data_IF_203851157857
#
_entry.id   IF_203851157857
#
_cell.length_a   1.000
_cell.length_b   1.000
_cell.length_c   1.000
_cell.angle_alpha   90.00
_cell.angle_beta   90.00
_cell.angle_gamma   90.00
#
_symmetry.space_group_name_H-M   'P 1'
#
loop_
_entity.id
_entity.type
_entity.pdbx_description
1 polymer ?
#
# COMPACT_ATOMS: atom_id res chain seq x y z
N UNK A 1 -1.18 34.46 7.62
CA UNK A 1 -1.38 34.86 9.29
C UNK A 1 -2.29 33.66 9.48
N UNK A 2 -1.49 33.34 11.30
CA UNK A 2 -2.46 32.24 11.81
C UNK A 2 -3.46 32.81 12.17
N UNK A 3 -4.69 32.69 12.04
CA UNK A 3 -5.71 32.92 12.88
C UNK A 3 -6.88 32.89 13.91
N UNK A 4 -5.97 31.19 13.85
CA UNK A 4 -6.78 30.57 15.32
C UNK A 4 -5.15 30.23 16.13
N UNK A 5 -5.73 30.12 17.36
CA UNK A 5 -4.89 29.50 18.81
C UNK A 5 -4.51 28.59 18.66
N UNK A 6 -5.92 27.28 18.00
CA UNK A 6 -5.38 26.03 18.69
C UNK A 6 -4.48 25.15 17.50
N UNK A 7 -3.93 24.50 17.41
CA UNK A 7 -3.39 23.81 16.50
C UNK A 7 -4.50 22.93 15.23
N UNK A 8 -4.04 22.17 14.11
CA UNK A 8 -5.31 21.71 13.26
C UNK A 8 -4.91 20.28 13.10
N UNK A 9 -5.64 19.44 12.81
CA UNK A 9 -5.21 17.94 12.40
C UNK A 9 -6.18 18.02 10.75
N UNK A 10 -5.56 17.74 9.71
CA UNK A 10 -6.34 18.05 8.76
C UNK A 10 -5.71 16.97 7.53
N UNK A 11 -7.33 16.44 7.36
CA UNK A 11 -7.15 15.14 6.58
C UNK A 11 -7.52 15.47 4.97
N UNK A 12 -6.52 15.24 4.12
CA UNK A 12 -6.90 15.36 2.76
C UNK A 12 -7.31 13.91 2.09
N UNK A 13 -8.20 13.41 1.61
CA UNK A 13 -8.46 12.31 0.78
C UNK A 13 -8.61 12.76 -0.39
N UNK A 14 -7.64 12.42 -1.21
CA UNK A 14 -7.00 12.29 -2.71
C UNK A 14 -7.98 11.33 -3.53
N UNK A 15 -8.77 11.45 -4.62
CA UNK A 15 -9.75 10.44 -4.86
C UNK A 15 -8.96 9.46 -6.14
N UNK A 16 -8.00 10.16 -6.56
CA UNK A 16 -7.14 9.56 -8.61
C UNK A 16 -6.08 9.58 -7.25
N UNK A 17 -5.72 8.00 -8.34
CA UNK A 17 -5.97 7.37 -8.79
C UNK A 17 -6.74 6.46 -9.51
N UNK A 18 -7.69 5.90 -8.43
CA UNK A 18 -8.83 5.21 -8.33
C UNK A 18 -10.11 5.37 -9.43
N UNK A 19 -10.36 4.15 -10.07
CA UNK A 19 -11.26 4.44 -11.82
C UNK A 19 -12.34 5.30 -11.50
N UNK A 20 -12.97 5.69 -12.45
CA UNK A 20 -12.73 5.87 -13.39
C UNK A 20 -11.17 6.99 -13.52
N UNK A 21 -10.13 6.28 -14.91
CA UNK A 21 -9.06 7.59 -14.78
C UNK A 21 -9.83 8.93 -15.44
N UNK A 22 -10.06 9.43 -14.61
CA UNK A 22 -10.86 10.93 -15.23
C UNK A 22 -9.82 12.39 -14.86
N UNK A 23 -9.14 12.77 -15.67
CA UNK A 23 -8.31 13.84 -15.65
C UNK A 23 -7.44 14.68 -16.40
N UNK A 24 -7.51 15.89 -16.36
CA UNK A 24 -7.06 16.84 -16.97
C UNK A 24 -6.08 16.13 -18.71
N UNK A 25 -6.77 16.69 -19.74
CA UNK A 25 -6.61 15.54 -21.08
C UNK A 25 -4.73 15.86 -21.56
N UNK A 26 -4.13 17.30 -20.85
CA UNK A 26 -2.62 17.53 -21.27
C UNK A 26 -1.89 16.80 -20.30
N UNK A 27 -2.22 15.70 -18.99
CA UNK A 27 -1.67 14.92 -18.67
C UNK A 27 -1.27 13.70 -19.01
N UNK A 28 -2.14 13.38 -20.12
CA UNK A 28 -1.80 12.28 -21.24
C UNK A 28 -0.24 12.73 -22.30
N UNK A 29 -0.42 13.85 -22.20
CA UNK A 29 0.99 14.09 -23.04
C UNK A 29 2.53 13.79 -22.53
N UNK A 30 2.31 13.55 -21.09
CA UNK A 30 3.88 13.42 -20.56
C UNK A 30 3.65 11.62 -20.59
N UNK A 31 3.20 11.24 -21.50
CA UNK A 31 3.06 9.33 -21.25
C UNK A 31 2.71 9.07 -23.03
N UNK A 32 2.97 9.57 -23.52
CA UNK A 32 3.45 8.88 -25.18
C UNK A 32 3.35 7.28 -25.60
N UNK A 33 1.97 6.68 -25.80
CA UNK A 33 2.24 5.21 -25.79
C UNK A 33 2.79 4.83 -26.69
N UNK A 34 4.21 4.80 -27.33
CA UNK A 34 5.21 4.16 -28.24
C UNK A 34 6.10 4.05 -26.83
N UNK A 35 6.13 5.09 -25.80
CA UNK A 35 7.35 4.81 -24.64
C UNK A 35 6.47 3.69 -23.51
N UNK A 36 5.37 3.35 -23.84
CA UNK A 36 4.50 2.69 -22.26
C UNK A 36 5.20 1.05 -23.04
N UNK A 37 5.46 0.50 -22.07
CA UNK A 37 5.86 -0.95 -22.06
C UNK A 37 4.75 -1.62 -20.99
N UNK A 38 4.22 -2.99 -21.43
CA UNK A 38 3.03 -3.77 -20.43
C UNK A 38 3.69 -3.92 -19.17
N UNK A 39 3.65 -4.62 -18.26
CA UNK A 39 3.63 -5.02 -17.24
C UNK A 39 5.30 -5.97 -17.21
N UNK A 40 6.01 -6.02 -16.55
CA UNK A 40 7.08 -6.97 -16.74
C UNK A 40 6.51 -8.61 -16.61
N UNK A 41 5.68 -9.24 -16.34
CA UNK A 41 4.85 -10.24 -16.05
C UNK A 41 3.40 -10.45 -16.35
N UNK A 42 3.08 -9.83 -17.38
CA UNK A 42 1.58 -9.53 -17.65
C UNK A 42 0.73 -10.81 -18.00
N UNK A 43 1.18 -12.01 -17.64
CA UNK A 43 1.00 -13.27 -18.29
C UNK A 43 0.35 -13.69 -16.20
N UNK A 44 -0.52 -14.78 -16.42
CA UNK A 44 -1.00 -15.69 -14.95
C UNK A 44 0.25 -16.23 -14.77
N UNK A 45 0.77 -16.43 -13.52
CA UNK A 45 1.48 -17.62 -13.49
C UNK A 45 1.04 -18.72 -13.47
N UNK A 46 1.59 -20.12 -13.71
CA UNK A 46 2.05 -21.14 -13.47
C UNK A 46 1.17 -21.81 -12.05
N UNK A 47 2.26 -20.75 -11.07
CA UNK A 47 2.32 -21.72 -9.70
C UNK A 47 1.48 -21.00 -8.90
N UNK A 48 0.33 -20.20 -9.57
CA UNK A 48 -0.58 -18.71 -8.40
C UNK A 48 -1.93 -20.19 -8.19
N UNK A 49 -2.01 -20.22 -7.23
CA UNK A 49 -3.27 -20.93 -6.86
C UNK A 49 -4.83 -19.90 -6.96
N UNK A 50 -5.61 -20.88 -7.48
CA UNK A 50 -6.83 -19.54 -8.15
C UNK A 50 -7.66 -19.12 -6.98
N UNK A 51 -7.23 -19.59 -5.86
CA UNK A 51 -8.29 -18.83 -4.53
C UNK A 51 -7.25 -17.51 -4.60
N UNK A 52 -5.92 -17.10 -4.86
CA UNK A 52 -5.30 -15.98 -4.46
C UNK A 52 -5.50 -15.16 -5.78
N UNK A 53 -6.09 -15.67 -7.19
CA UNK A 53 -6.65 -14.87 -8.08
C UNK A 53 -7.69 -13.83 -7.90
N UNK A 54 -7.82 -12.70 -8.52
CA UNK A 54 -8.91 -11.92 -8.18
C UNK A 54 -9.13 -11.32 -9.49
N UNK A 55 -10.65 -11.74 -9.94
CA UNK A 55 -11.54 -11.67 -11.45
C UNK A 55 -11.43 -9.63 -12.20
N UNK A 56 -11.43 -9.00 -11.10
CA UNK A 56 -10.90 -7.50 -11.39
C UNK A 56 -12.57 -6.64 -12.09
N UNK A 57 -13.94 -7.58 -11.58
CA UNK A 57 -14.88 -7.25 -12.28
C UNK A 57 -15.53 -5.87 -12.31
N UNK A 58 -15.37 -4.95 -11.70
CA UNK A 58 -15.63 -3.80 -11.08
C UNK A 58 -15.07 -2.78 -12.48
N UNK A 59 -14.33 -3.10 -13.33
CA UNK A 59 -13.38 -2.53 -14.73
C UNK A 59 -14.04 -3.07 -15.54
N UNK A 60 -14.69 -4.00 -15.42
CA UNK A 60 -15.46 -4.61 -17.01
C UNK A 60 -16.55 -4.27 -17.49
N UNK A 61 -17.11 -3.25 -16.51
CA UNK A 61 -18.43 -2.42 -16.38
C UNK A 61 -18.31 -1.05 -16.86
N UNK A 62 -17.12 -0.67 -17.15
CA UNK A 62 -17.28 0.33 -18.11
C UNK A 62 -17.11 0.53 -19.67
N UNK A 63 -17.93 0.99 -20.28
CA UNK A 63 -18.04 0.99 -21.68
C UNK A 63 -17.14 0.52 -22.68
N UNK A 64 -15.85 0.77 -22.68
CA UNK A 64 -14.49 1.12 -23.14
C UNK A 64 -14.31 -0.34 -22.97
N UNK A 65 -13.99 -0.80 -21.41
CA UNK A 65 -13.34 -2.23 -21.49
C UNK A 65 -14.84 -3.54 -21.87
N UNK A 66 -16.01 -3.15 -21.73
CA UNK A 66 -17.16 -3.74 -21.99
C UNK A 66 -17.37 -4.41 -23.55
N UNK A 67 -17.04 -3.04 -24.19
CA UNK A 67 -17.04 -3.37 -25.64
C UNK A 67 -15.72 -4.06 -26.53
N UNK A 68 -14.51 -4.63 -25.15
CA UNK A 68 -13.42 -5.52 -25.55
C UNK A 68 -13.70 -6.80 -25.71
N UNK A 69 -14.86 -7.08 -24.82
CA UNK A 69 -15.71 -8.33 -25.03
C UNK A 69 -14.78 -9.54 -24.03
N UNK A 70 -13.81 -9.54 -23.09
CA UNK A 70 -12.79 -9.85 -22.75
C UNK A 70 -13.13 -11.12 -21.72
N UNK A 71 -12.56 -12.04 -22.06
CA UNK A 71 -13.31 -12.82 -21.18
C UNK A 71 -12.92 -13.13 -19.51
N UNK A 72 -13.50 -13.95 -19.01
CA UNK A 72 -13.50 -13.90 -17.63
C UNK A 72 -13.18 -15.42 -16.94
N UNK A 73 -13.00 -15.70 -15.98
CA UNK A 73 -12.22 -14.42 -15.13
C UNK A 73 -10.93 -14.04 -15.00
N UNK A 74 -9.61 -14.94 -16.55
CA UNK A 74 -8.51 -14.71 -16.22
C UNK A 74 -7.88 -13.32 -17.63
N UNK A 75 -8.94 -12.83 -18.53
CA UNK A 75 -8.75 -12.37 -20.11
C UNK A 75 -8.19 -12.97 -20.77
N UNK A 76 -6.83 -12.42 -21.46
CA UNK A 76 -6.08 -11.28 -20.86
C UNK A 76 -6.68 -9.79 -21.38
N UNK A 77 -6.44 -8.42 -21.06
CA UNK A 77 -6.69 -7.40 -21.84
C UNK A 77 -5.87 -7.50 -22.81
N UNK A 78 -6.87 -6.88 -24.21
CA UNK A 78 -5.53 -6.95 -25.29
C UNK A 78 -4.51 -5.99 -25.21
N UNK A 79 -3.32 -5.90 -25.50
CA UNK A 79 -1.99 -5.29 -25.13
C UNK A 79 -2.40 -4.13 -25.60
N UNK A 80 -2.76 -3.67 -26.41
CA UNK A 80 -3.08 -1.99 -26.88
C UNK A 80 -3.96 -1.07 -25.78
N UNK A 81 -4.77 -2.26 -24.99
CA UNK A 81 -5.70 -1.30 -24.20
C UNK A 81 -4.52 -1.52 -22.69
N UNK A 82 -4.25 -2.68 -22.56
CA UNK A 82 -3.23 -2.42 -21.73
C UNK A 82 -2.55 -1.57 -21.22
N UNK A 83 -1.68 -0.95 -22.40
CA UNK A 83 -0.86 0.35 -21.83
C UNK A 83 -1.81 1.33 -22.28
N UNK A 84 -2.68 1.36 -22.35
CA UNK A 84 -3.73 2.68 -22.42
C UNK A 84 -4.27 2.57 -21.17
N UNK A 85 -4.31 1.71 -20.07
CA UNK A 85 -4.86 1.64 -18.60
C UNK A 85 -3.48 2.62 -18.27
N UNK A 86 -2.50 1.97 -18.04
CA UNK A 86 -0.88 2.29 -17.73
C UNK A 86 -1.05 3.82 -17.68
N UNK A 87 -0.84 4.27 -19.43
CA UNK A 87 -1.21 5.36 -19.71
C UNK A 87 -1.79 6.08 -18.89
N UNK A 88 -3.12 6.49 -18.51
CA UNK A 88 -4.40 6.88 -17.52
C UNK A 88 -3.98 6.55 -16.50
N UNK A 89 -3.52 5.43 -15.87
CA UNK A 89 -2.75 5.57 -14.35
C UNK A 89 -1.90 6.62 -14.57
N UNK A 90 -0.95 6.51 -15.22
CA UNK A 90 0.39 7.27 -14.85
C UNK A 90 0.00 8.74 -14.97
N UNK A 91 -0.95 9.08 -16.06
CA UNK A 91 -1.46 10.74 -16.11
C UNK A 91 -2.56 11.01 -14.74
N UNK A 92 -3.02 10.28 -14.10
CA UNK A 92 -3.67 10.04 -12.84
C UNK A 92 -2.99 10.50 -12.30
N UNK A 93 -1.49 10.01 -11.92
CA UNK A 93 -0.65 10.04 -10.62
C UNK A 93 -0.02 11.18 -10.71
N UNK A 94 0.73 11.86 -12.21
CA UNK A 94 0.93 13.16 -12.67
C UNK A 94 -0.57 14.12 -12.27
N UNK A 95 -1.38 14.16 -12.65
CA UNK A 95 -2.28 15.19 -11.87
C UNK A 95 -2.44 15.29 -10.74
N UNK A 96 -2.47 13.95 -10.15
CA UNK A 96 -2.38 13.92 -8.26
C UNK A 96 -1.27 14.73 -8.28
N UNK A 97 -0.09 14.55 -8.50
CA UNK A 97 0.66 15.28 -7.77
C UNK A 97 1.21 17.08 -7.78
N UNK A 98 0.47 17.23 -9.16
CA UNK A 98 0.14 19.06 -8.97
C UNK A 98 -1.39 19.30 -7.79
N UNK A 99 -1.84 18.39 -7.69
CA UNK A 99 -2.51 18.89 -6.16
C UNK A 99 -2.06 18.89 -5.30
N UNK A 100 -1.12 17.65 -5.05
CA UNK A 100 -0.15 17.75 -3.86
C UNK A 100 0.25 19.13 -3.61
N UNK A 101 1.63 19.40 -4.92
CA UNK A 101 2.20 20.46 -5.33
C UNK A 101 1.42 21.93 -4.59
N UNK A 102 0.33 22.04 -5.19
CA UNK A 102 -0.69 23.00 -4.95
C UNK A 102 -1.02 23.32 -3.25
N UNK A 103 -1.23 21.98 -2.76
CA UNK A 103 -1.45 21.97 -1.17
C UNK A 103 -0.27 22.73 -0.69
N UNK A 104 0.96 21.73 -0.88
CA UNK A 104 2.22 22.32 -0.15
C UNK A 104 2.69 23.73 -0.60
N UNK A 105 2.38 24.13 -1.78
CA UNK A 105 3.14 25.25 -2.28
C UNK A 105 2.22 26.35 -1.16
N UNK A 106 0.99 25.85 -1.10
CA UNK A 106 0.13 27.33 -0.18
C UNK A 106 -0.08 26.80 1.72
N UNK A 107 0.88 26.04 1.59
CA UNK A 107 1.38 25.72 3.26
C UNK A 107 2.59 26.41 3.44
N UNK A 108 3.31 26.49 2.68
CA UNK A 108 4.80 27.36 2.30
C UNK A 108 4.21 28.61 2.62
N UNK A 109 3.65 28.94 1.68
CA UNK A 109 2.94 30.49 1.24
C UNK A 109 2.64 31.19 2.93
N UNK A 110 2.14 30.33 4.01
CA UNK A 110 1.41 30.60 4.51
C UNK A 110 2.51 30.14 5.85
N UNK A 111 3.50 30.22 5.81
CA UNK A 111 4.87 29.77 6.36
C UNK A 111 4.46 28.86 7.77
N UNK A 112 4.00 27.79 7.11
CA UNK A 112 3.12 26.69 7.73
C UNK A 112 4.02 25.36 8.02
N UNK A 113 5.11 25.17 6.83
CA UNK A 113 6.08 24.01 6.25
C UNK A 113 7.07 24.09 8.20
N UNK A 114 7.15 25.05 8.63
CA UNK A 114 8.41 25.27 10.18
C UNK A 114 7.43 24.42 11.86
N UNK A 115 5.91 24.10 11.36
CA UNK A 115 4.86 23.73 12.32
C UNK A 115 4.39 22.51 12.21
N UNK A 116 4.23 22.43 10.87
CA UNK A 116 3.23 21.02 10.07
C UNK A 116 4.08 19.79 10.12
N UNK A 117 3.52 18.89 10.39
CA UNK A 117 3.73 17.15 10.27
C UNK A 117 3.05 17.14 9.45
N UNK A 118 3.57 16.44 7.81
CA UNK A 118 3.05 16.10 6.65
C UNK A 118 3.10 14.52 6.72
N UNK A 119 2.14 13.74 6.58
CA UNK A 119 1.80 12.41 6.60
C UNK A 119 1.14 11.97 5.06
N UNK A 120 2.32 11.23 4.20
CA UNK A 120 1.54 11.57 2.50
C UNK A 120 1.54 9.62 2.94
N UNK A 121 0.55 9.17 2.24
CA UNK A 121 0.06 7.66 1.92
C UNK A 121 -0.82 6.96 1.05
N UNK A 122 -0.94 5.91 0.77
CA UNK A 122 -2.36 5.28 0.06
C UNK A 122 -2.55 4.14 0.98
N UNK A 123 -4.33 3.96 0.92
CA UNK A 123 -4.95 2.93 1.49
C UNK A 123 -4.31 1.69 1.06
N UNK A 124 -4.25 1.60 -0.64
CA UNK A 124 -3.98 0.20 -1.02
C UNK A 124 -2.82 0.61 -1.98
N UNK A 125 -2.42 -0.41 -2.76
CA UNK A 125 -2.03 -0.40 -4.39
C UNK A 125 -2.64 -0.91 -5.06
N UNK A 126 -2.30 -1.25 -6.39
CA UNK A 126 -3.21 -0.97 -7.58
C UNK A 126 -2.23 -1.92 -8.78
N UNK A 127 -2.60 -3.27 -9.18
CA UNK A 127 -1.93 -4.20 -10.69
C UNK A 127 -2.44 -3.29 -11.75
N UNK A 128 -1.24 -3.49 -12.71
CA UNK A 128 -1.20 -2.91 -13.61
C UNK A 128 -0.79 -4.08 -14.84
N UNK A 129 -1.25 -4.91 -14.35
CA UNK A 129 -1.14 -5.77 -15.64
C UNK A 129 -0.01 -7.05 -14.71
N UNK A 130 0.64 -7.11 -13.72
CA UNK A 130 1.26 -7.98 -13.23
C UNK A 130 0.88 -9.39 -12.98
N UNK A 131 1.12 -10.42 -13.06
CA UNK A 131 0.56 -11.51 -13.27
C UNK A 131 -1.10 -11.77 -13.51
N UNK A 132 -1.25 -11.28 -14.75
CA UNK A 132 -2.78 -10.90 -15.45
C UNK A 132 -3.43 -10.43 -14.57
N UNK A 133 -2.85 -9.57 -13.37
CA UNK A 133 -3.62 -9.21 -12.69
C UNK A 133 -3.89 -7.70 -13.04
N UNK A 134 -5.73 -7.04 -12.43
CA UNK A 134 -5.50 -5.46 -12.68
C UNK A 134 -6.47 -5.11 -10.66
N UNK A 135 -6.53 -4.18 -10.56
CA UNK A 135 -7.03 -3.36 -9.14
C UNK A 135 -6.39 -4.01 -8.51
N UNK A 136 -6.53 -4.13 -6.75
CA UNK A 136 -6.18 -4.31 -5.45
C UNK A 136 -6.97 -5.64 -4.58
N UNK A 137 -7.21 -6.36 -5.46
CA UNK A 137 -8.17 -7.72 -4.28
C UNK A 137 -7.30 -8.77 -3.76
N UNK A 138 -5.99 -8.34 -3.81
CA UNK A 138 -5.32 -9.43 -3.78
C UNK A 138 -4.13 -9.25 -2.46
N UNK A 139 -3.03 -10.15 -2.42
CA UNK A 139 -2.02 -10.17 -1.12
C UNK A 139 -0.90 -9.91 -2.00
N UNK A 140 -0.76 -9.67 -3.40
CA UNK A 140 0.65 -9.35 -4.21
C UNK A 140 0.92 -8.01 -3.69
N UNK A 141 2.38 -8.00 -3.70
CA UNK A 141 2.91 -6.51 -3.22
C UNK A 141 2.49 -5.33 -4.22
N UNK A 142 1.95 -5.57 -5.07
CA UNK A 142 1.66 -4.67 -5.97
C UNK A 142 0.31 -4.01 -6.00
N UNK A 143 -0.63 -4.92 -4.86
CA UNK A 143 -1.93 -4.22 -4.28
C UNK A 143 -1.64 -4.02 -2.87
N UNK A 144 -0.41 -4.53 -2.35
CA UNK A 144 -0.49 -3.68 -0.55
C UNK A 144 0.39 -3.01 -0.31
N UNK A 145 1.84 -2.99 -1.37
CA UNK A 145 2.50 -2.03 -0.75
C UNK A 145 2.23 -0.73 -1.23
N UNK A 146 2.67 -0.09 -0.37
CA UNK A 146 1.72 1.98 -0.67
C UNK A 146 3.09 2.86 0.05
N UNK A 147 2.53 3.99 -0.72
CA UNK A 147 4.16 4.83 -0.09
C UNK A 147 3.56 5.39 1.38
N UNK A 148 4.64 5.80 1.97
CA UNK A 148 4.75 6.25 3.48
C UNK A 148 5.65 7.16 3.79
N UNK A 149 5.50 8.19 3.38
CA UNK A 149 6.45 9.39 3.95
C UNK A 149 5.83 10.54 5.18
N UNK A 150 6.93 10.81 5.71
CA UNK A 150 6.59 11.50 7.12
C UNK A 150 7.65 12.75 7.03
N UNK A 151 7.10 13.93 6.97
CA UNK A 151 8.26 14.97 6.78
C UNK A 151 7.57 15.78 8.68
N UNK A 152 8.78 15.59 9.34
CA UNK A 152 8.99 16.27 10.60
C UNK A 152 9.52 18.00 10.79
N UNK A 153 9.16 18.95 11.00
CA UNK A 153 9.88 20.06 10.93
C UNK A 153 10.88 19.81 12.07
N UNK A 154 12.03 20.22 11.40
CA UNK A 154 13.44 20.50 12.25
C UNK A 154 14.15 19.03 12.59
N UNK A 155 13.83 17.84 12.10
CA UNK A 155 14.05 16.48 12.33
C UNK A 155 14.50 15.59 11.23
N UNK A 156 13.43 15.48 9.99
CA UNK A 156 13.89 14.98 8.59
C UNK A 156 14.50 15.62 7.99
N UNK A 157 13.99 17.12 8.14
CA UNK A 157 14.93 18.27 7.56
C UNK A 157 15.15 19.17 7.57
N UNK A 158 15.87 20.31 8.14
CA UNK A 158 16.26 21.63 8.34
C UNK A 158 15.17 22.42 8.31
N UNK A 159 14.70 23.21 9.81
CA UNK A 159 13.94 24.70 9.53
C UNK A 159 14.31 25.00 8.69
N UNK A 160 13.01 25.77 7.20
CA UNK A 160 13.53 27.09 6.98
C UNK A 160 13.41 27.71 6.95
N UNK A 161 14.63 28.47 6.77
CA UNK A 161 15.15 29.88 7.34
C UNK A 161 14.48 30.79 6.98
N UNK A 162 14.03 32.72 6.93
CA UNK A 162 13.09 33.38 6.45
C UNK A 162 13.42 33.64 5.14
N UNK A 163 12.09 33.47 4.37
CA UNK A 163 11.80 33.13 2.75
C UNK A 163 12.05 32.11 2.21
N UNK A 164 12.53 30.81 2.80
CA UNK A 164 13.06 29.92 2.36
C UNK A 164 11.37 29.13 2.06
N UNK A 165 11.53 28.21 0.82
CA UNK A 165 10.34 27.39 0.12
C UNK A 165 10.52 26.08 0.36
N UNK A 166 10.10 25.00 1.22
CA UNK A 166 10.72 23.88 1.23
C UNK A 166 9.72 23.19 -0.07
N UNK A 167 8.56 23.32 -0.13
CA UNK A 167 7.50 22.95 -1.44
C UNK A 167 6.88 23.86 -2.26
N UNK A 168 8.12 24.28 -3.30
CA UNK A 168 7.77 24.88 -4.68
C UNK A 168 6.80 23.84 -5.24
N UNK A 169 6.01 24.63 -5.74
CA UNK A 169 5.21 24.05 -6.86
C UNK A 169 6.62 23.31 -7.89
N UNK A 170 6.37 22.01 -8.34
CA UNK A 170 7.43 21.95 -9.80
C UNK A 170 5.77 21.48 -10.50
N UNK A 171 6.42 22.07 -11.94
CA UNK A 171 5.12 21.91 -12.87
C UNK A 171 5.82 20.78 -13.76
N UNK A 172 5.09 19.32 -13.94
CA UNK A 172 5.59 18.20 -14.52
C UNK A 172 5.98 18.17 -16.21
N UNK A 173 5.21 19.33 -16.76
CA UNK A 173 5.65 19.85 -18.19
C UNK A 173 6.83 20.44 -18.34
N UNK A 174 7.99 20.85 -17.37
CA UNK A 174 9.08 21.83 -17.25
C UNK A 174 10.05 20.05 -17.28
N UNK A 175 10.74 20.37 -18.62
CA UNK A 175 11.85 18.83 -18.84
C UNK A 175 13.00 19.02 -18.00
N UNK A 176 13.21 20.27 -17.53
CA UNK A 176 14.51 20.99 -16.66
C UNK A 176 14.20 20.08 -14.87
N UNK A 177 13.19 19.33 -14.57
CA UNK A 177 13.31 18.58 -13.26
C UNK A 177 14.04 17.15 -13.19
N UNK A 178 15.29 17.19 -13.22
CA UNK A 178 15.15 15.83 -12.46
C UNK A 178 15.16 15.61 -11.01
N UNK A 179 15.17 14.00 -10.81
CA UNK A 179 14.38 13.24 -10.00
C UNK A 179 15.35 14.46 -9.02
N UNK A 180 14.69 14.88 -7.99
CA UNK A 180 15.80 15.56 -6.48
C UNK A 180 16.45 14.25 -5.62
N UNK A 181 17.75 14.65 -5.39
CA UNK A 181 18.25 13.76 -4.33
C UNK A 181 17.07 12.88 -3.19
N UNK A 182 17.43 11.45 -2.95
CA UNK A 182 16.47 10.77 -2.14
C UNK A 182 16.96 11.58 -0.32
N UNK A 183 15.93 12.03 0.15
CA UNK A 183 15.77 11.92 1.14
C UNK A 183 16.24 11.08 2.55
N UNK A 184 15.98 10.92 3.92
CA UNK A 184 15.87 9.78 4.45
C UNK A 184 15.07 8.66 3.70
N UNK A 185 15.51 7.72 4.12
CA UNK A 185 14.70 5.83 3.84
C UNK A 185 15.22 5.58 4.83
N UNK A 186 14.16 4.52 5.31
CA UNK A 186 14.00 2.89 6.00
C UNK A 186 13.70 1.89 5.16
N UNK A 187 14.36 0.94 5.21
CA UNK A 187 13.92 -0.23 4.89
C UNK A 187 13.28 -1.30 6.05
N UNK A 188 12.43 -0.53 7.11
CA UNK A 188 11.93 -1.54 8.01
C UNK A 188 10.83 -1.86 7.75
N UNK A 189 10.77 -3.22 7.73
CA UNK A 189 9.13 -3.33 7.62
C UNK A 189 7.81 -2.40 8.41
N UNK A 190 6.63 -1.97 7.94
CA UNK A 190 5.80 -1.35 8.72
C UNK A 190 4.83 -1.05 7.91
N UNK A 191 3.73 -0.75 8.68
CA UNK A 191 1.89 -1.55 8.94
C UNK A 191 1.43 0.32 8.68
N UNK A 192 -0.17 -0.04 8.36
CA UNK A 192 -0.68 1.27 8.25
C UNK A 192 -1.41 1.37 9.51
N UNK A 193 -1.48 0.18 10.23
CA UNK A 193 -1.91 0.20 11.39
C UNK A 193 -1.01 1.19 12.59
N UNK A 194 -0.09 1.57 12.42
CA UNK A 194 1.16 2.32 12.85
C UNK A 194 0.63 3.45 12.29
N UNK A 195 -0.05 4.07 11.70
CA UNK A 195 -0.08 5.68 11.14
C UNK A 195 -0.71 6.21 12.34
N UNK A 196 -1.65 5.28 13.40
CA UNK A 196 -2.13 6.36 14.50
C UNK A 196 -1.30 6.48 15.95
N UNK A 197 -0.44 5.49 16.52
CA UNK A 197 0.65 6.05 17.68
C UNK A 197 1.36 6.51 16.94
N UNK A 198 1.89 6.49 15.75
CA UNK A 198 3.10 7.45 14.98
C UNK A 198 2.51 8.89 14.70
N UNK A 199 1.50 8.99 14.31
CA UNK A 199 1.02 10.95 14.51
C UNK A 199 0.67 11.13 15.85
N UNK A 200 0.10 10.98 16.49
CA UNK A 200 0.25 10.92 17.90
C UNK A 200 1.21 10.89 18.91
N UNK A 201 2.61 10.41 18.28
CA UNK A 201 3.74 10.51 18.94
C UNK A 201 4.53 11.68 17.97
N UNK A 202 4.43 11.57 17.06
CA UNK A 202 5.25 12.81 16.81
C UNK A 202 4.65 14.20 16.69
N UNK A 203 3.06 14.52 16.90
CA UNK A 203 2.68 16.00 17.61
C UNK A 203 2.97 16.15 18.60
N UNK A 204 3.64 15.29 19.51
CA UNK A 204 4.35 15.44 20.83
C UNK A 204 2.35 15.34 21.77
N UNK A 205 1.81 14.44 21.32
CA UNK A 205 0.72 13.85 22.48
C UNK A 205 1.15 12.60 22.56
N UNK A 206 0.13 12.23 24.02
CA UNK A 206 1.13 11.05 24.45
C UNK A 206 0.05 9.52 23.82
N UNK A 207 1.03 8.84 22.88
CA UNK A 207 0.71 7.55 22.30
C UNK A 207 0.18 7.12 22.55
N UNK A 208 -1.42 6.45 22.51
CA UNK A 208 -1.77 5.09 23.16
C UNK A 208 -1.13 3.98 23.46
N UNK A 209 -1.87 3.30 24.32
CA UNK A 209 -1.18 2.26 25.14
C UNK A 209 -1.32 1.12 23.48
N UNK A 210 -0.80 0.06 23.74
CA UNK A 210 -0.05 -0.94 23.31
C UNK A 210 -1.64 -2.23 23.69
N UNK A 211 -2.78 -2.50 22.73
CA UNK A 211 -3.59 -3.47 23.15
C UNK A 211 -3.94 -4.38 23.53
N UNK A 212 -4.68 -4.95 24.36
CA UNK A 212 -4.72 -6.46 24.43
C UNK A 212 -5.17 -7.36 23.50
N UNK A 213 -5.47 -8.76 23.79
CA UNK A 213 -5.68 -9.90 22.57
C UNK A 213 -6.54 -10.15 23.27
N UNK A 214 -8.42 -10.45 23.00
CA UNK A 214 -9.09 -9.19 22.13
C UNK A 214 -9.36 -8.02 22.89
N UNK A 215 -9.24 -7.04 21.96
CA UNK A 215 -9.33 -5.58 22.23
C UNK A 215 -10.97 -4.95 21.65
N UNK A 216 -11.82 -5.80 21.91
CA UNK A 216 -13.29 -5.16 21.53
C UNK A 216 -13.82 -4.13 22.61
N UNK A 217 -13.25 -4.23 24.09
CA UNK A 217 -13.76 -3.83 25.20
C UNK A 217 -13.06 -2.21 25.20
N UNK A 218 -12.07 -2.16 24.56
CA UNK A 218 -11.05 -0.52 24.92
C UNK A 218 -11.50 -0.27 23.90
N UNK A 219 -11.72 1.33 24.40
CA UNK A 219 -12.01 2.38 22.89
C UNK A 219 -10.47 2.89 22.61
N UNK A 220 -9.84 3.11 23.72
CA UNK A 220 -8.30 3.79 23.25
C UNK A 220 -6.75 3.08 23.17
N UNK A 221 -6.10 2.28 22.21
CA UNK A 221 -5.05 1.49 22.25
C UNK A 221 -4.97 1.63 20.79
N UNK A 222 -3.63 0.89 20.72
CA UNK A 222 -3.17 0.71 19.26
C UNK A 222 -2.67 -0.51 18.92
N UNK A 223 -2.69 -1.39 17.99
CA UNK A 223 -2.19 -2.65 17.81
C UNK A 223 -0.90 -2.30 17.38
N UNK A 224 -0.61 -1.43 15.76
CA UNK A 224 0.85 -1.38 15.84
C UNK A 224 1.99 -0.50 16.78
N UNK A 225 3.06 -0.75 15.92
CA UNK A 225 4.21 -0.12 16.94
C UNK A 225 4.03 0.93 16.58
N UNK A 226 5.02 2.04 17.35
CA UNK A 226 5.52 3.59 17.19
C UNK A 226 6.32 3.61 15.98
N UNK A 227 6.92 3.97 14.90
CA UNK A 227 7.64 4.51 14.25
C UNK A 227 8.57 5.50 14.44
N UNK A 228 7.99 6.00 15.60
CA UNK A 228 8.93 7.51 16.10
C UNK A 228 10.75 6.89 16.24
N UNK A 229 10.98 5.96 16.57
CA UNK A 229 12.52 6.05 16.82
C UNK A 229 13.19 5.87 15.78
N UNK A 230 12.59 5.60 14.13
CA UNK A 230 13.46 5.73 13.39
C UNK A 230 13.43 7.22 12.75
N UNK A 231 12.95 8.29 13.37
CA UNK A 231 13.32 9.70 13.58
C UNK A 231 14.59 10.27 14.26
N UNK A 232 15.27 9.34 15.34
CA UNK A 232 16.42 9.82 15.76
C UNK A 232 15.64 10.74 16.88
N UNK A 233 14.86 10.12 17.76
CA UNK A 233 14.75 11.07 19.25
C UNK A 233 15.30 10.05 19.69
N UNK A 234 16.33 10.94 21.18
CA UNK A 234 17.34 10.46 21.64
C UNK A 234 16.65 9.93 23.12
N UNK A 235 15.19 10.44 23.46
CA UNK A 235 14.85 10.24 24.88
C UNK A 235 13.82 9.54 24.71
N UNK A 236 13.70 8.29 23.68
CA UNK A 236 12.46 7.96 23.48
C UNK A 236 12.49 6.27 24.67
N UNK A 237 11.86 6.44 25.74
CA UNK A 237 11.48 4.57 26.35
C UNK A 237 11.35 3.50 25.23
N UNK A 238 12.72 2.86 25.28
CA UNK A 238 12.19 1.55 24.80
C UNK A 238 11.20 0.81 25.20
N UNK A 239 10.42 0.68 24.10
CA UNK A 239 9.13 -0.59 24.76
C UNK A 239 9.90 -1.60 25.46
N UNK A 240 9.42 -1.46 26.76
CA UNK A 240 10.34 -2.92 27.29
C UNK A 240 10.09 -4.44 26.81
N UNK A 241 9.10 -4.69 25.97
CA UNK A 241 8.52 -5.88 25.27
C UNK A 241 9.34 -6.03 24.30
N UNK A 242 10.37 -5.00 23.53
CA UNK A 242 11.12 -5.38 22.52
C UNK A 242 12.34 -5.73 21.71
N UNK A 243 13.09 -6.24 22.71
CA UNK A 243 14.39 -6.92 22.18
C UNK A 243 13.89 -8.20 21.54
N UNK A 244 14.05 -8.08 20.21
CA UNK A 244 14.12 -9.24 19.20
C UNK A 244 12.74 -9.83 18.73
N UNK A 245 11.68 -9.14 19.08
CA UNK A 245 10.11 -9.51 18.41
C UNK A 245 10.39 -9.52 17.02
N UNK A 246 10.24 -10.56 16.49
CA UNK A 246 10.03 -11.44 15.09
C UNK A 246 9.00 -10.40 14.28
N UNK A 247 8.05 -10.36 14.74
CA UNK A 247 6.56 -9.94 14.53
C UNK A 247 6.89 -8.10 13.91
N UNK A 248 8.18 -7.57 14.11
CA UNK A 248 9.23 -6.39 14.20
C UNK A 248 9.13 -5.91 13.06
N UNK A 249 9.69 -7.48 12.39
CA UNK A 249 10.31 -8.14 10.83
C UNK A 249 8.98 -8.28 9.71
N UNK A 250 8.13 -7.88 10.01
CA UNK A 250 6.60 -8.67 9.74
C UNK A 250 5.41 -7.26 9.23
N UNK A 251 5.34 -7.31 7.76
CA UNK A 251 4.56 -6.61 7.36
C UNK A 251 3.32 -7.67 7.13
N UNK A 252 1.90 -7.23 8.31
CA UNK A 252 0.94 -8.43 7.79
C UNK A 252 -0.04 -7.61 6.68
N UNK A 253 -0.79 -8.97 6.25
CA UNK A 253 -1.62 -7.88 4.54
C UNK A 253 -2.50 -9.45 4.76
N UNK A 254 -3.80 -9.49 4.58
CA UNK A 254 -5.35 -10.60 4.36
C UNK A 254 -5.98 -10.03 3.42
N UNK A 255 -6.88 -10.90 2.61
CA UNK A 255 -7.45 -10.92 1.71
C UNK A 255 -8.97 -11.92 2.01
N UNK A 256 -10.34 -11.54 2.55
CA UNK A 256 -10.76 -12.99 2.01
C UNK A 256 -11.38 -13.19 1.02
N UNK A 257 -12.24 -14.53 0.52
CA UNK A 257 -12.60 -15.14 -0.60
C UNK A 257 -14.02 -16.04 -0.36
N UNK A 258 -14.54 -16.18 -1.11
CA UNK A 258 -16.23 -16.29 -1.41
C UNK A 258 -15.74 -18.20 -1.63
N UNK A 259 -15.03 -18.49 -2.47
CA UNK A 259 -14.63 -19.96 -3.36
C UNK A 259 -13.18 -19.97 -3.84
N UNK A 260 -12.38 -21.06 -3.87
CA UNK A 260 -11.31 -21.51 -4.24
C UNK A 260 -11.17 -21.09 -5.67
N UNK A 261 -12.50 -21.08 -6.40
CA UNK A 261 -12.22 -20.60 -7.90
C UNK A 261 -12.75 -19.53 -8.20
N UNK A 262 -12.10 -18.61 -8.91
CA UNK A 262 -12.82 -16.79 -8.79
C UNK A 262 -14.12 -16.81 -9.43
N UNK A 263 -14.85 -16.36 -9.20
CA UNK A 263 -16.58 -16.05 -9.40
C UNK A 263 -16.78 -14.10 -8.86
N UNK A 264 -17.81 -14.14 -9.11
CA UNK A 264 -18.53 -12.85 -9.19
C UNK A 264 -18.13 -12.12 -8.33
N UNK A 265 -18.64 -12.57 -7.44
CA UNK A 265 -18.11 -11.60 -5.98
C UNK A 265 -16.43 -12.36 -5.37
N UNK A 266 -15.42 -12.98 -5.82
CA UNK A 266 -13.90 -13.18 -5.63
C UNK A 266 -13.60 -11.88 -4.69
N UNK A 267 -13.47 -10.84 -5.81
CA UNK A 267 -13.35 -9.48 -5.55
C UNK A 267 -13.61 -8.96 -4.26
N UNK A 268 -14.93 -8.97 -4.11
CA UNK A 268 -15.20 -8.10 -2.79
C UNK A 268 -16.21 -9.02 -2.10
N UNK A 269 -16.23 -10.12 -1.59
CA UNK A 269 -17.81 -10.72 -0.91
C UNK A 269 -18.03 -10.35 0.45
N UNK A 270 -19.49 -10.45 0.08
CA UNK A 270 -20.14 -10.04 1.44
C UNK A 270 -19.33 -10.77 2.61
N UNK A 271 -19.49 -10.02 3.87
CA UNK A 271 -19.16 -10.63 5.41
C UNK A 271 -19.90 -12.43 5.09
N UNK A 272 -21.21 -12.68 5.45
CA UNK A 272 -21.66 -13.85 4.82
C UNK A 272 -21.38 -14.53 4.07
N UNK A 273 -21.28 -14.22 3.13
CA UNK A 273 -20.27 -15.18 1.92
C UNK A 273 -18.71 -15.81 2.28
N UNK A 274 -18.14 -14.95 3.03
CA UNK A 274 -16.75 -15.53 3.16
C UNK A 274 -16.51 -16.75 3.90
N UNK A 275 -15.82 -17.16 2.91
CA UNK A 275 -15.42 -18.91 3.33
C UNK A 275 -14.10 -19.39 3.54
N UNK A 276 -12.97 -18.09 3.05
CA UNK A 276 -11.69 -18.76 3.09
C UNK A 276 -10.80 -17.24 3.44
N UNK A 277 -10.02 -17.35 4.20
CA UNK A 277 -9.27 -15.87 4.40
C UNK A 277 -7.92 -16.32 3.92
N UNK A 278 -7.22 -15.37 3.32
CA UNK A 278 -5.57 -15.45 2.72
C UNK A 278 -4.84 -14.30 3.95
N UNK A 279 -4.20 -15.46 4.67
CA UNK A 279 -3.25 -14.37 5.63
C UNK A 279 -1.85 -14.53 4.96
N UNK A 280 -1.45 -13.19 4.97
CA UNK A 280 -0.06 -13.05 4.08
C UNK A 280 0.94 -12.33 5.35
N UNK A 281 2.22 -12.99 5.32
CA UNK A 281 3.34 -12.19 6.21
C UNK A 281 4.33 -11.93 5.17
N UNK A 282 4.70 -10.39 4.87
CA UNK A 282 5.97 -10.23 4.29
C UNK A 282 7.07 -10.04 5.32
N UNK A 283 8.41 -10.38 5.41
CA UNK A 283 9.39 -10.17 5.34
C UNK A 283 10.54 -9.18 4.59
N UNK A 284 11.20 -9.29 4.87
CA UNK A 284 12.21 -8.20 4.15
C UNK A 284 12.72 -9.50 2.66
N UNK A 285 12.72 -10.40 3.57
CA UNK A 285 13.19 -11.75 2.55
C UNK A 285 12.48 -12.22 1.22
N UNK A 286 11.35 -12.52 2.49
CA UNK A 286 10.11 -13.46 1.80
C UNK A 286 8.60 -12.55 1.41
N UNK A 287 7.63 -13.60 0.95
CA UNK A 287 6.01 -13.10 1.32
C UNK A 287 5.67 -14.56 1.51
N UNK A 288 5.19 -14.93 2.82
CA UNK A 288 4.03 -16.16 2.53
C UNK A 288 3.31 -16.06 2.80
N UNK A 289 1.96 -16.67 2.07
CA UNK A 289 0.73 -16.63 1.91
C UNK A 289 0.14 -18.34 2.50
N UNK A 290 -0.81 -18.08 3.56
CA UNK A 290 -1.87 -19.13 3.09
C UNK A 290 -3.28 -18.92 3.26
N UNK A 291 -4.03 -19.82 2.28
CA UNK A 291 -5.60 -19.47 1.98
C UNK A 291 -6.04 -20.63 2.86
N UNK A 292 -6.69 -20.24 4.10
CA UNK A 292 -7.75 -21.23 5.29
C UNK A 292 -8.93 -20.98 4.94
N UNK A 293 -9.20 -22.26 5.63
CA UNK A 293 -10.92 -21.62 6.49
C UNK A 293 -11.10 -20.79 7.20
N UNK A 294 -12.49 -20.34 6.96
CA UNK A 294 -12.76 -19.43 7.90
C UNK A 294 -14.15 -19.20 8.16
N UNK A 295 -14.69 -19.39 9.22
CA UNK A 295 -16.29 -18.72 9.90
C UNK A 295 -16.28 -17.41 9.90
N UNK A 296 -17.06 -17.21 8.66
CA UNK A 296 -17.47 -15.62 9.34
C UNK A 296 -18.60 -15.31 10.77
N UNK A 297 -19.22 -16.24 11.27
CA UNK A 297 -20.23 -16.29 12.01
C UNK A 297 -19.84 -16.59 13.57
N UNK A 298 -18.12 -16.87 13.22
CA UNK A 298 -17.73 -16.89 14.72
C UNK A 298 -16.40 -16.46 14.51
N UNK A 299 -16.06 -15.45 13.21
CA UNK A 299 -14.68 -14.86 13.13
C UNK A 299 -13.64 -15.46 13.34
N UNK A 300 -13.84 -16.93 12.86
CA UNK A 300 -12.18 -18.23 12.99
C UNK A 300 -11.76 -18.42 12.35
N UNK A 301 -10.70 -18.68 12.18
CA UNK A 301 -10.03 -18.82 11.36
C UNK A 301 -9.57 -20.48 11.46
N UNK A 302 -9.03 -21.19 10.48
CA UNK A 302 -8.73 -22.85 11.20
C UNK A 302 -7.39 -22.64 9.93
N UNK A 303 -6.51 -22.53 10.63
CA UNK A 303 -5.32 -22.85 10.18
C UNK A 303 -4.94 -24.37 10.02
N UNK A 304 -5.83 -25.40 10.32
CA UNK A 304 -5.41 -26.74 9.92
C UNK A 304 -6.45 -27.08 8.90
N UNK A 305 -6.83 -26.15 7.85
CA UNK A 305 -8.01 -26.37 7.08
C UNK A 305 -7.23 -25.39 5.91
N UNK A 306 -5.94 -25.24 5.20
CA UNK A 306 -5.72 -25.26 3.88
C UNK A 306 -5.59 -25.54 2.94
N UNK A 307 -6.13 -24.47 2.03
CA UNK A 307 -6.82 -24.79 0.63
C UNK A 307 -5.65 -24.47 -0.26
N UNK A 308 -4.79 -23.50 -0.06
CA UNK A 308 -3.33 -23.16 -0.89
C UNK A 308 -2.46 -22.18 -0.06
N UNK A 309 -1.53 -22.17 -0.34
CA UNK A 309 -0.01 -21.49 -0.01
C UNK A 309 0.75 -20.82 -1.25
N UNK A 310 1.32 -19.45 -0.55
CA UNK A 310 2.52 -18.94 -1.64
C UNK A 310 3.30 -18.53 -0.68
N UNK A 311 4.68 -18.76 -1.68
CA UNK A 311 5.85 -18.14 -1.03
C UNK A 311 6.55 -17.99 -2.27
N UNK A 312 6.99 -16.41 -1.94
CA UNK A 312 7.72 -15.68 -3.46
C UNK A 312 9.18 -14.79 -2.36
N UNK A 313 10.42 -15.60 -2.55
CA UNK A 313 11.77 -14.81 -2.26
C UNK A 313 12.01 -13.26 -2.87
N UNK A 314 12.07 -12.21 -2.11
CA UNK A 314 12.28 -11.09 -2.71
C UNK A 314 13.77 -10.95 -3.04
N UNK A 315 14.63 -11.89 -3.37
CA UNK A 315 16.14 -11.78 -3.62
C UNK A 315 16.12 -12.08 -5.44
N UNK A 316 15.00 -13.76 -5.47
CA UNK A 316 15.40 -14.27 -6.57
C UNK A 316 14.02 -14.59 -7.22
N UNK A 317 13.32 -13.44 -6.84
CA UNK A 317 11.64 -13.52 -7.64
C UNK A 317 10.89 -11.99 -6.97
N UNK A 318 11.50 -10.93 -7.19
CA UNK A 318 11.02 -9.78 -7.10
C UNK A 318 9.65 -9.31 -7.57
N UNK A 319 9.39 -10.31 -8.89
CA UNK A 319 8.24 -9.61 -9.29
C UNK A 319 6.99 -10.70 -8.53
N UNK A 320 7.26 -11.80 -8.03
CA UNK A 320 6.23 -12.65 -6.89
C UNK A 320 5.14 -13.77 -8.24
N UNK A 321 6.57 -14.43 -9.31
CA UNK A 321 6.22 -15.18 -10.59
C UNK A 321 6.22 -16.56 -10.26
N UNK A 322 7.26 -16.48 -9.03
CA UNK A 322 7.56 -18.30 -9.19
C UNK A 322 7.13 -18.95 -7.55
N UNK A 323 6.03 -19.29 -7.65
CA UNK A 323 5.33 -19.98 -6.01
C UNK A 323 6.23 -21.13 -5.78
N UNK A 324 7.06 -21.16 -4.82
CA UNK A 324 7.89 -22.16 -3.95
C UNK A 324 7.11 -22.94 -2.69
N UNK A 325 6.11 -22.43 -2.46
CA UNK A 325 5.11 -23.14 -1.80
C UNK A 325 5.33 -24.49 -1.60
N UNK A 326 4.90 -25.05 -2.78
CA UNK A 326 5.34 -26.36 -2.00
C UNK A 326 6.56 -27.18 -2.25
N UNK A 327 7.59 -26.72 -2.32
CA UNK A 327 8.99 -27.24 -2.79
C UNK A 327 9.27 -26.99 -1.44
N UNK A 328 8.69 -26.11 0.16
CA UNK A 328 8.98 -25.72 1.30
C UNK A 328 8.61 -26.93 2.08
N UNK A 329 9.50 -26.89 2.91
CA UNK A 329 9.17 -27.40 4.36
C UNK A 329 8.65 -26.38 5.19
N UNK A 330 8.27 -25.46 5.27
CA UNK A 330 8.20 -23.98 6.34
C UNK A 330 9.85 -23.80 7.08
N UNK A 331 10.57 -24.31 6.97
CA UNK A 331 12.15 -23.98 7.69
C UNK A 331 12.18 -22.33 7.59
N UNK A 332 11.34 -21.26 6.45
CA UNK A 332 11.60 -20.11 6.85
C UNK A 332 10.90 -19.67 7.83
N UNK A 333 9.60 -20.02 8.10
CA UNK A 333 9.06 -19.24 8.98
C UNK A 333 9.89 -19.89 10.33
N UNK A 334 10.25 -21.23 10.55
CA UNK A 334 11.22 -21.62 11.77
C UNK A 334 12.72 -20.71 12.32
N UNK A 335 12.77 -20.41 10.83
CA UNK A 335 14.16 -18.98 11.03
C UNK A 335 13.54 -18.44 11.48
N UNK A 336 12.41 -17.53 11.34
CA UNK A 336 12.74 -16.42 11.41
C UNK A 336 12.06 -16.32 13.28
N UNK A 337 11.45 -17.30 13.54
CA UNK A 337 11.21 -17.61 14.98
C UNK A 337 12.37 -17.56 15.73
N UNK A 338 13.46 -18.57 15.53
CA UNK A 338 14.48 -18.98 16.14
C UNK A 338 15.46 -17.50 16.31
N UNK A 339 15.68 -16.88 17.88
CA UNK A 339 16.25 -15.86 18.49
C UNK A 339 17.69 -15.59 17.56
#
# INVERSE_FOLDING_TARGET
MKTSASPFFLAVGYHKPHIPFRYPKEFQKLYPLENITLAPDPEVPDGLPPVAYNPWMDIRQREDVQALNISVPYGPIPVDFQRKIRQSYFASVSYLDTQVGRLLSALDDLQLANSTIIAFTSDHGWALGEHGEWAKYSNFDVATHVPLMFYVPGRTASLPEAGEKLFPYLDPFDSASQLMEPGRQSMDLVELVSLFPTLAGLAGLQAPPRCPVPSFHVELCREGKNLLKHFRFRDLEEDPYLPGNPRELIAYSQYPRPSDIPQWNSDKPSLKDIKIMGYSIRTIDYRYTVWIGFNPDEFLANFSDIHAGELYFVDSDPLQDHNMYNDSQGGDLFQLLMP
#
